data_IF_153708402434
#
_entry.id   IF_153708402434
#
_cell.length_a   1.000
_cell.length_b   1.000
_cell.length_c   1.000
_cell.angle_alpha   90.00
_cell.angle_beta   90.00
_cell.angle_gamma   90.00
#
_symmetry.space_group_name_H-M   'P 1'
#
loop_
_entity.id
_entity.type
_entity.pdbx_description
1 polymer ?
#
# COMPACT_ATOMS: atom_id res chain seq x y z
N UNK A 1 -9.13 28.26 -14.19
CA UNK A 1 -8.04 27.76 -13.41
C UNK A 1 -8.81 27.35 -12.19
N UNK A 2 -9.15 26.39 -11.86
CA UNK A 2 -9.74 25.88 -10.35
C UNK A 2 -8.89 24.92 -9.99
N UNK A 3 -8.70 25.63 -8.30
CA UNK A 3 -7.71 24.51 -7.77
C UNK A 3 -8.17 23.59 -6.87
N UNK A 4 -7.52 22.49 -7.33
CA UNK A 4 -7.70 20.89 -6.85
C UNK A 4 -7.45 20.71 -5.31
N UNK A 5 -7.10 21.10 -4.23
CA UNK A 5 -6.36 21.30 -3.58
C UNK A 5 -6.91 21.90 -1.70
N UNK A 6 -7.84 22.89 -2.41
CA UNK A 6 -8.47 23.34 -0.95
C UNK A 6 -9.60 22.75 -0.21
N UNK A 7 -9.45 21.79 0.27
CA UNK A 7 -10.97 21.40 1.04
C UNK A 7 -10.04 20.07 2.22
N UNK A 8 -8.98 20.35 2.66
CA UNK A 8 -8.89 19.56 4.29
C UNK A 8 -8.67 20.39 4.87
N UNK A 9 -9.36 21.07 5.55
CA UNK A 9 -9.22 22.07 7.09
C UNK A 9 -10.41 22.03 7.76
N UNK A 10 -10.88 21.30 9.00
CA UNK A 10 -11.81 21.61 9.49
C UNK A 10 -13.28 21.50 10.02
N UNK A 11 -13.78 20.59 10.77
CA UNK A 11 -14.67 20.16 11.39
C UNK A 11 -14.90 19.50 12.34
N UNK A 12 -14.62 19.72 13.53
CA UNK A 12 -14.44 19.00 14.88
C UNK A 12 -15.80 19.59 15.29
N UNK A 13 -16.20 18.51 15.29
CA UNK A 13 -18.27 18.54 16.50
C UNK A 13 -18.24 16.88 16.77
N UNK A 14 -18.40 16.58 18.07
CA UNK A 14 -18.46 15.58 18.40
C UNK A 14 -19.72 15.42 18.79
N UNK A 15 -20.12 13.51 19.49
CA UNK A 15 -20.31 13.33 21.03
C UNK A 15 -20.50 12.34 21.49
N UNK A 16 -20.51 12.50 22.75
CA UNK A 16 -19.85 11.00 23.89
C UNK A 16 -21.30 9.78 23.91
N UNK A 17 -20.83 8.62 24.08
CA UNK A 17 -21.21 7.97 24.92
C UNK A 17 -20.34 6.27 25.23
N UNK A 18 -20.46 5.80 25.98
CA UNK A 18 -20.15 4.43 26.81
C UNK A 18 -18.16 4.36 26.79
N UNK A 19 -17.98 4.92 28.37
CA UNK A 19 -18.21 4.24 29.20
C UNK A 19 -17.55 2.54 29.73
N UNK A 20 -16.29 2.31 29.97
CA UNK A 20 -15.88 0.89 31.20
C UNK A 20 -14.65 1.44 31.86
N UNK A 21 -15.17 1.80 33.51
CA UNK A 21 -14.13 2.22 34.18
C UNK A 21 -13.32 1.11 34.94
N UNK A 22 -12.40 0.55 34.63
CA UNK A 22 -11.96 -0.84 35.23
C UNK A 22 -10.66 -0.28 36.16
N UNK A 23 -10.65 -0.02 37.50
CA UNK A 23 -9.95 -0.06 38.31
C UNK A 23 -9.63 -1.61 39.53
N UNK A 24 -8.52 -1.75 39.45
CA UNK A 24 -7.63 -2.90 40.52
C UNK A 24 -8.24 -2.89 41.65
N UNK A 25 -9.22 -4.42 41.98
CA UNK A 25 -9.63 -4.65 43.90
C UNK A 25 -8.47 -4.82 44.57
N UNK A 26 -8.56 -4.37 46.22
CA UNK A 26 -7.72 -3.87 46.66
C UNK A 26 -8.53 -5.23 47.81
N UNK A 27 -8.10 -6.11 48.33
CA UNK A 27 -7.89 -6.42 49.91
C UNK A 27 -9.11 -7.30 50.55
N UNK A 28 -9.40 -8.32 50.79
CA UNK A 28 -10.64 -8.46 51.69
C UNK A 28 -10.20 -9.99 52.72
N UNK A 29 -9.84 -9.84 53.87
CA UNK A 29 -9.31 -10.39 54.98
C UNK A 29 -10.15 -11.54 55.39
N UNK A 30 -9.88 -13.04 55.94
CA UNK A 30 -10.34 -13.70 56.97
C UNK A 30 -9.45 -15.10 57.03
N UNK A 31 -8.90 -15.63 58.56
CA UNK A 31 -8.13 -16.77 59.34
C UNK A 31 -9.18 -17.74 59.44
N UNK A 32 -8.07 -18.68 59.41
CA UNK A 32 -8.45 -20.11 60.10
C UNK A 32 -8.72 -21.48 59.42
N UNK A 33 -8.70 -22.64 60.03
CA UNK A 33 -7.47 -23.34 61.05
C UNK A 33 -7.26 -24.68 60.71
N UNK A 34 -6.10 -25.44 60.99
CA UNK A 34 -5.15 -26.56 61.57
C UNK A 34 -4.05 -26.66 62.29
N UNK A 35 -4.10 -27.67 62.98
CA UNK A 35 -3.29 -27.66 63.81
C UNK A 35 -1.57 -28.54 63.85
N UNK A 36 -0.80 -28.47 64.60
CA UNK A 36 0.09 -29.28 65.37
C UNK A 36 1.24 -29.83 64.79
N UNK A 37 2.51 -29.37 64.74
CA UNK A 37 3.09 -30.54 65.04
C UNK A 37 4.45 -29.49 65.49
N UNK A 38 5.15 -30.53 66.39
CA UNK A 38 6.25 -30.22 67.26
C UNK A 38 7.64 -29.67 66.96
N UNK A 39 8.49 -28.85 67.11
CA UNK A 39 9.74 -28.89 67.20
C UNK A 39 10.65 -27.54 67.59
N UNK A 40 11.38 -28.01 68.72
CA UNK A 40 12.03 -27.09 69.12
C UNK A 40 13.32 -26.56 68.50
N UNK A 41 13.70 -25.46 68.68
CA UNK A 41 14.84 -24.52 68.74
C UNK A 41 15.11 -23.12 68.74
N UNK A 42 15.38 -22.29 69.73
CA UNK A 42 15.53 -21.15 69.90
C UNK A 42 17.14 -20.91 69.62
N UNK A 43 17.48 -19.86 68.90
CA UNK A 43 18.69 -18.97 68.47
C UNK A 43 18.07 -17.58 67.97
N UNK A 44 18.80 -16.73 68.80
CA UNK A 44 18.80 -15.79 67.83
C UNK A 44 19.66 -14.75 67.06
N UNK A 45 19.43 -14.06 65.91
CA UNK A 45 20.48 -12.86 65.83
C UNK A 45 20.06 -11.60 65.14
N UNK A 46 19.59 -10.43 65.27
CA UNK A 46 19.74 -9.32 65.12
C UNK A 46 20.10 -8.93 63.37
N UNK A 47 19.23 -8.40 62.75
CA UNK A 47 19.43 -7.08 61.62
C UNK A 47 19.17 -7.76 60.29
N UNK A 48 18.45 -7.09 58.97
CA UNK A 48 19.30 -5.75 59.18
C UNK A 48 17.45 -4.97 58.56
N UNK A 49 18.28 -3.85 57.66
CA UNK A 49 17.65 -2.39 57.69
C UNK A 49 16.72 -2.72 56.45
N UNK A 50 15.32 -1.62 56.09
CA UNK A 50 14.74 -2.17 54.93
C UNK A 50 15.07 -1.51 53.75
N UNK A 51 14.55 -2.80 52.72
CA UNK A 51 15.30 -2.36 51.37
C UNK A 51 15.32 -1.44 50.59
N UNK A 52 15.97 -0.32 50.33
CA UNK A 52 15.66 0.80 49.34
C UNK A 52 15.74 0.19 47.99
N UNK A 53 14.53 0.41 46.57
CA UNK A 53 13.87 0.38 45.89
C UNK A 53 14.84 0.70 45.09
N UNK A 54 15.51 0.23 44.49
CA UNK A 54 16.65 0.32 43.15
C UNK A 54 15.50 0.37 41.98
N UNK A 55 15.48 1.32 40.96
CA UNK A 55 14.79 1.25 39.81
C UNK A 55 15.57 0.14 38.78
N UNK A 56 15.07 -0.81 37.79
CA UNK A 56 15.64 -1.74 37.12
C UNK A 56 16.69 -0.74 35.81
N UNK A 57 17.98 -0.51 36.03
CA UNK A 57 18.99 -0.16 35.20
C UNK A 57 18.80 -1.22 33.91
N UNK A 58 17.65 -0.82 33.31
CA UNK A 58 18.05 -1.72 31.87
C UNK A 58 18.75 -0.87 30.98
N UNK A 59 19.44 -1.40 30.05
CA UNK A 59 20.58 -0.62 29.19
C UNK A 59 19.73 0.57 28.49
N UNK A 60 19.70 1.92 28.52
CA UNK A 60 19.35 3.38 28.28
C UNK A 60 20.14 3.02 26.66
N UNK A 61 19.25 2.95 25.53
CA UNK A 61 19.55 3.16 23.80
C UNK A 61 20.95 3.74 23.78
N UNK A 62 21.86 3.54 22.97
CA UNK A 62 22.58 5.06 22.64
C UNK A 62 22.05 5.99 21.98
N UNK A 63 22.28 7.40 22.40
CA UNK A 63 21.63 8.25 21.87
C UNK A 63 21.31 8.63 19.80
N UNK A 64 22.54 7.80 19.72
CA UNK A 64 22.27 7.50 18.03
C UNK A 64 21.23 6.91 17.53
N UNK A 65 20.75 5.52 18.28
CA UNK A 65 19.56 4.73 17.86
C UNK A 65 18.59 5.21 18.11
N UNK A 66 18.46 6.29 19.01
CA UNK A 66 17.22 7.26 18.98
C UNK A 66 17.19 8.07 17.83
N UNK A 67 18.28 8.65 17.77
CA UNK A 67 18.56 9.78 16.27
C UNK A 67 18.17 9.22 14.83
N UNK A 68 18.80 7.55 14.83
CA UNK A 68 18.29 7.13 13.62
C UNK A 68 17.28 6.40 13.33
N UNK A 69 16.39 6.01 14.78
CA UNK A 69 14.78 5.53 14.48
C UNK A 69 13.84 6.79 14.42
N UNK A 70 14.60 8.20 14.65
CA UNK A 70 13.69 9.05 14.45
C UNK A 70 13.94 9.63 13.06
N UNK A 71 14.95 9.30 12.32
CA UNK A 71 15.42 9.99 11.11
C UNK A 71 14.49 8.30 9.71
N UNK A 72 14.64 7.42 9.88
CA UNK A 72 13.70 6.10 9.58
C UNK A 72 12.35 6.59 9.81
N UNK A 73 11.69 6.96 11.16
CA UNK A 73 10.53 7.34 11.25
C UNK A 73 10.09 8.10 10.19
N UNK A 74 10.67 9.22 9.87
CA UNK A 74 10.34 10.75 9.72
C UNK A 74 10.40 10.35 7.63
N UNK A 75 11.45 9.47 7.58
CA UNK A 75 11.50 8.55 6.39
C UNK A 75 10.16 8.32 5.26
N UNK A 76 9.98 7.09 6.49
CA UNK A 76 9.01 6.33 6.36
C UNK A 76 7.27 7.05 6.02
N UNK A 77 7.12 8.28 6.61
CA UNK A 77 6.40 9.33 7.06
C UNK A 77 6.37 9.70 5.76
N UNK A 78 7.06 10.36 5.04
CA UNK A 78 7.14 10.89 3.78
C UNK A 78 6.94 10.33 3.03
N UNK A 79 7.28 8.66 2.74
CA UNK A 79 7.14 7.52 1.66
C UNK A 79 5.62 7.39 1.94
N UNK A 80 5.02 7.08 2.89
CA UNK A 80 3.49 6.90 2.82
C UNK A 80 2.75 7.56 2.23
N UNK A 81 3.44 9.16 2.73
CA UNK A 81 2.40 10.05 1.97
C UNK A 81 2.32 10.21 0.75
N UNK A 82 3.77 9.94 0.62
CA UNK A 82 4.23 9.62 -1.45
C UNK A 82 3.37 8.93 -2.15
N UNK A 83 3.37 7.83 -0.66
CA UNK A 83 2.55 6.21 -1.38
C UNK A 83 1.20 6.56 -1.27
N UNK A 84 0.32 7.23 -0.78
CA UNK A 84 -1.04 7.40 -0.23
C UNK A 84 -1.47 8.39 -1.84
N UNK A 85 -0.90 9.50 -1.77
CA UNK A 85 -0.89 10.67 -2.82
C UNK A 85 -1.01 9.75 -4.62
N UNK A 86 0.10 8.94 -4.26
CA UNK A 86 0.35 8.16 -5.58
C UNK A 86 -1.23 6.69 -5.87
N UNK A 87 -1.09 6.14 -4.79
CA UNK A 87 -2.54 4.65 -4.90
C UNK A 87 -3.83 5.81 -4.89
N UNK A 88 -4.33 7.28 -4.03
CA UNK A 88 -5.24 7.70 -4.48
C UNK A 88 -5.40 8.38 -5.95
N UNK A 89 -4.49 8.95 -6.51
CA UNK A 89 -4.48 9.96 -7.75
C UNK A 89 -4.43 8.43 -8.88
N UNK A 90 -3.93 7.34 -8.45
CA UNK A 90 -4.27 5.98 -9.43
C UNK A 90 -5.62 5.77 -9.63
N UNK A 91 -5.94 5.74 -8.47
CA UNK A 91 -7.67 5.05 -8.10
C UNK A 91 -8.67 5.90 -9.00
N UNK A 92 -8.44 7.04 -8.56
CA UNK A 92 -9.46 8.53 -9.13
C UNK A 92 -9.13 8.41 -10.68
N UNK A 93 -8.01 8.14 -11.41
CA UNK A 93 -7.85 7.44 -13.07
C UNK A 93 -8.28 6.46 -13.09
N UNK A 94 -8.06 4.89 -12.51
CA UNK A 94 -8.66 3.70 -12.45
C UNK A 94 -10.18 3.70 -12.24
N UNK A 95 -10.73 4.08 -11.77
CA UNK A 95 -12.32 4.91 -11.95
C UNK A 95 -13.06 5.06 -13.61
N UNK A 96 -12.43 5.17 -14.35
CA UNK A 96 -12.59 5.71 -15.63
C UNK A 96 -12.43 3.95 -16.24
N UNK A 97 -11.72 2.82 -15.81
CA UNK A 97 -11.90 1.82 -16.52
C UNK A 97 -13.39 0.95 -15.94
N UNK A 98 -13.90 0.16 -17.02
CA UNK A 98 -14.73 -0.80 -16.89
C UNK A 98 -14.65 -1.90 -18.02
N UNK A 99 -15.04 -2.74 -18.32
CA UNK A 99 -14.36 -4.31 -18.36
C UNK A 99 -14.73 -4.12 -20.16
N UNK A 100 -15.15 -3.23 -20.87
CA UNK A 100 -15.11 -2.77 -22.29
C UNK A 100 -13.94 -1.83 -22.90
N UNK A 101 -13.91 -1.22 -21.76
CA UNK A 101 -12.27 -0.10 -22.07
C UNK A 101 -10.90 -0.62 -21.81
N UNK A 102 -11.09 -1.98 -20.84
CA UNK A 102 -9.86 -2.59 -20.72
C UNK A 102 -9.57 -3.35 -22.10
N UNK A 103 -7.92 -3.76 -21.85
CA UNK A 103 -7.42 -4.45 -22.79
C UNK A 103 -8.00 -5.94 -23.06
N UNK A 104 -8.61 -6.57 -23.87
CA UNK A 104 -8.98 -7.78 -23.59
C UNK A 104 -7.76 -8.28 -23.97
N UNK A 105 -7.50 -9.46 -23.39
CA UNK A 105 -6.60 -10.84 -23.06
C UNK A 105 -6.50 -11.05 -24.68
N UNK A 106 -6.83 -11.04 -25.46
CA UNK A 106 -6.26 -11.42 -26.90
C UNK A 106 -6.37 -9.94 -27.86
N UNK A 107 -6.23 -8.70 -27.25
CA UNK A 107 -6.09 -7.43 -27.48
C UNK A 107 -6.92 -7.66 -28.99
N UNK A 108 -7.84 -7.97 -28.78
CA UNK A 108 -8.69 -7.26 -30.16
C UNK A 108 -9.45 -6.12 -30.23
N UNK A 109 -9.79 -5.38 -28.95
CA UNK A 109 -9.68 -4.16 -28.60
C UNK A 109 -8.73 -2.90 -28.37
N UNK A 110 -7.24 -2.64 -28.90
CA UNK A 110 -6.18 -2.62 -28.37
C UNK A 110 -5.98 -1.24 -29.37
N UNK A 111 -6.71 -1.11 -30.38
CA UNK A 111 -6.99 0.43 -30.97
C UNK A 111 -7.65 1.18 -30.13
N UNK A 112 -9.21 0.74 -29.53
CA UNK A 112 -10.00 1.77 -28.73
C UNK A 112 -9.17 1.82 -27.41
N UNK A 113 -8.43 0.97 -26.58
CA UNK A 113 -7.72 0.71 -25.31
C UNK A 113 -6.54 1.82 -25.62
N UNK A 114 -5.83 2.12 -27.16
CA UNK A 114 -4.97 3.01 -27.15
C UNK A 114 -5.46 4.42 -26.76
N UNK A 115 -6.68 4.65 -27.48
CA UNK A 115 -7.55 5.88 -27.69
C UNK A 115 -8.10 6.59 -26.12
N UNK A 116 -8.75 4.96 -25.40
CA UNK A 116 -8.73 5.57 -23.91
C UNK A 116 -7.72 5.66 -23.38
N UNK A 117 -6.75 5.35 -23.62
CA UNK A 117 -5.47 5.71 -22.82
C UNK A 117 -4.97 7.23 -23.14
N UNK A 118 -5.05 7.37 -24.38
CA UNK A 118 -4.88 9.51 -24.68
C UNK A 118 -5.94 10.23 -23.91
N UNK A 119 -7.22 9.62 -24.09
CA UNK A 119 -8.18 10.33 -23.19
C UNK A 119 -8.47 10.03 -21.58
N UNK A 120 -7.74 9.51 -21.46
CA UNK A 120 -7.69 9.98 -19.67
C UNK A 120 -5.98 10.49 -19.47
N UNK A 121 -4.88 10.63 -20.74
CA UNK A 121 -4.35 11.74 -20.59
C UNK A 121 -4.15 12.73 -20.81
N UNK A 122 -5.27 13.41 -21.83
CA UNK A 122 -5.68 13.88 -21.75
C UNK A 122 -6.70 14.82 -20.27
N UNK A 123 -7.44 13.75 -20.13
CA UNK A 123 -8.32 14.62 -18.79
C UNK A 123 -8.13 14.88 -17.48
N UNK A 124 -6.50 14.01 -17.26
CA UNK A 124 -5.67 13.74 -15.76
C UNK A 124 -4.31 14.55 -15.75
N UNK A 125 -3.87 14.10 -16.94
CA UNK A 125 -2.62 15.01 -17.12
C UNK A 125 -2.46 16.08 -18.28
N UNK A 126 -3.58 16.84 -18.59
CA UNK A 126 -3.64 17.80 -19.85
C UNK A 126 -3.20 17.38 -20.75
N UNK A 127 -2.35 16.21 -20.73
CA UNK A 127 -1.71 15.70 -22.25
C UNK A 127 -2.29 14.59 -23.27
N UNK A 128 -2.96 13.98 -24.20
CA UNK A 128 -3.01 13.48 -24.80
C UNK A 128 -1.87 12.54 -25.01
N UNK A 129 -0.67 12.95 -25.47
CA UNK A 129 0.34 12.16 -25.79
C UNK A 129 1.20 11.17 -24.14
N UNK A 130 0.55 11.59 -23.04
CA UNK A 130 1.28 11.77 -21.93
C UNK A 130 2.01 9.55 -21.61
N UNK A 131 1.00 9.05 -22.06
CA UNK A 131 1.38 7.88 -21.84
C UNK A 131 2.07 7.53 -23.29
N UNK A 132 2.35 8.06 -23.93
CA UNK A 132 2.95 7.42 -25.46
C UNK A 132 4.66 8.30 -25.68
N UNK A 133 4.76 8.94 -24.53
CA UNK A 133 6.38 9.59 -24.28
C UNK A 133 7.19 8.91 -23.04
N UNK A 134 8.17 9.16 -22.79
CA UNK A 134 9.00 9.07 -21.58
C UNK A 134 8.40 10.11 -20.27
N UNK A 135 8.27 9.38 -19.32
CA UNK A 135 7.99 10.40 -18.14
C UNK A 135 8.96 10.41 -16.95
N UNK A 136 9.29 11.74 -17.17
CA UNK A 136 10.88 12.28 -16.32
C UNK A 136 10.66 11.97 -14.95
N UNK A 137 9.27 12.48 -14.44
CA UNK A 137 9.27 12.41 -12.68
C UNK A 137 8.60 10.89 -12.07
N UNK A 138 9.43 10.30 -11.38
CA UNK A 138 9.31 9.12 -10.77
C UNK A 138 7.77 8.75 -10.17
N UNK A 139 7.33 10.33 -9.97
CA UNK A 139 5.59 9.71 -9.13
C UNK A 139 4.29 10.12 -10.06
N UNK A 140 4.68 10.63 -11.07
CA UNK A 140 3.74 10.31 -12.32
C UNK A 140 4.01 9.01 -13.00
N UNK A 141 5.50 8.46 -13.35
CA UNK A 141 5.86 7.49 -13.67
C UNK A 141 5.24 5.98 -12.81
N UNK A 142 5.24 6.10 -11.76
CA UNK A 142 4.25 5.49 -10.96
C UNK A 142 3.04 5.29 -10.96
N UNK A 143 2.33 6.46 -11.08
CA UNK A 143 0.54 6.57 -11.05
C UNK A 143 0.53 5.60 -12.72
N UNK A 144 1.25 6.03 -13.55
CA UNK A 144 1.19 5.86 -15.00
C UNK A 144 0.95 4.23 -14.85
N UNK A 145 2.36 3.63 -14.55
CA UNK A 145 2.00 2.33 -14.56
C UNK A 145 1.33 1.54 -13.78
N UNK A 146 0.58 2.18 -12.72
CA UNK A 146 -0.60 1.79 -11.98
C UNK A 146 -2.01 2.03 -12.68
N UNK A 147 -1.93 3.12 -13.54
CA UNK A 147 -3.13 2.96 -14.44
C UNK A 147 -2.98 2.19 -15.77
N UNK A 148 -2.17 2.16 -16.84
CA UNK A 148 -1.72 0.75 -17.05
C UNK A 148 -1.95 -0.83 -16.96
N UNK A 149 -1.71 -1.22 -15.42
CA UNK A 149 -1.92 -2.20 -15.43
C UNK A 149 -3.54 -2.67 -14.61
N UNK A 150 -4.29 -1.44 -14.25
CA UNK A 150 -5.54 -2.16 -14.00
C UNK A 150 -6.35 -1.56 -15.29
N UNK A 151 -6.00 -1.14 -16.28
CA UNK A 151 -6.27 -0.82 -17.94
C UNK A 151 -6.04 -2.04 -18.50
N UNK A 152 -5.43 -2.98 -18.23
CA UNK A 152 -5.27 -4.65 -19.05
C UNK A 152 -6.34 -5.55 -18.05
N UNK A 153 -6.92 -6.68 -18.73
CA UNK A 153 -7.17 -7.98 -18.26
C UNK A 153 -6.14 -8.73 -17.54
N UNK A 154 -6.49 -9.20 -16.71
CA UNK A 154 -5.60 -10.10 -15.41
C UNK A 154 -4.34 -10.76 -16.09
N UNK A 155 -4.99 -11.75 -16.99
CA UNK A 155 -3.97 -12.74 -17.58
C UNK A 155 -2.62 -12.05 -18.29
N UNK A 156 -2.56 -10.40 -18.54
CA UNK A 156 -1.31 -9.73 -19.34
C UNK A 156 -0.26 -8.76 -17.87
N UNK A 157 -1.04 -8.73 -16.69
CA UNK A 157 -0.01 -8.19 -15.58
C UNK A 157 0.88 -8.94 -15.08
N UNK A 158 1.12 -10.36 -15.18
CA UNK A 158 2.59 -10.66 -14.72
C UNK A 158 3.44 -10.44 -15.88
N UNK A 159 3.08 -10.47 -17.13
CA UNK A 159 4.32 -9.58 -18.18
C UNK A 159 4.67 -8.13 -17.80
N UNK A 160 3.20 -7.68 -17.58
CA UNK A 160 3.85 -6.14 -17.34
C UNK A 160 4.57 -5.75 -16.14
N UNK A 161 4.18 -6.24 -15.16
CA UNK A 161 4.66 -6.00 -13.94
C UNK A 161 6.39 -5.91 -13.47
N UNK A 162 7.23 -6.73 -14.66
CA UNK A 162 8.49 -7.03 -15.13
C UNK A 162 8.94 -5.97 -15.22
N UNK A 163 8.06 -5.03 -16.20
CA UNK A 163 8.80 -3.85 -16.90
C UNK A 163 8.74 -2.25 -16.00
N UNK A 164 9.85 -1.89 -15.97
CA UNK A 164 9.96 -0.58 -15.42
C UNK A 164 9.48 0.78 -15.66
N UNK A 165 8.98 1.29 -16.99
CA UNK A 165 8.37 1.69 -17.48
C UNK A 165 7.16 1.61 -17.77
N UNK A 166 6.17 2.13 -17.71
CA UNK A 166 4.32 2.46 -18.33
C UNK A 166 4.84 2.62 -19.90
N UNK A 167 5.99 3.39 -20.59
CA UNK A 167 5.88 3.63 -22.02
C UNK A 167 6.40 2.21 -22.76
N UNK A 168 7.29 1.16 -21.57
CA UNK A 168 7.80 0.20 -22.08
C UNK A 168 6.66 -1.30 -22.19
N UNK A 169 5.65 -0.46 -21.01
CA UNK A 169 4.42 -1.64 -21.01
C UNK A 169 3.66 -1.12 -22.18
N UNK A 170 3.43 -0.56 -22.52
CA UNK A 170 2.29 0.17 -23.76
C UNK A 170 3.41 -0.60 -25.33
N UNK A 171 4.31 -0.75 -25.38
CA UNK A 171 5.69 -0.89 -26.62
C UNK A 171 5.78 -2.83 -26.51
N UNK A 172 5.56 -3.50 -24.71
CA UNK A 172 5.04 -4.68 -24.82
C UNK A 172 3.89 -4.94 -25.89
N UNK A 173 3.12 -4.18 -25.75
CA UNK A 173 1.46 -4.71 -25.47
C UNK A 173 0.94 -4.62 -27.29
N UNK A 174 1.96 -3.30 -27.57
CA UNK A 174 1.85 -2.87 -29.14
C UNK A 174 2.98 -4.57 -29.62
N UNK A 175 3.67 -4.74 -29.46
CA UNK A 175 4.63 -5.61 -29.85
C UNK A 175 3.76 -7.47 -29.59
N UNK A 176 2.99 -7.40 -28.76
CA UNK A 176 2.46 -8.79 -28.48
C UNK A 176 1.29 -8.98 -29.64
N UNK A 177 0.51 -7.93 -29.22
CA UNK A 177 -0.99 -7.74 -30.45
C UNK A 177 -0.63 -8.04 -31.61
N UNK A 178 0.57 -7.03 -31.79
CA UNK A 178 0.67 -7.05 -33.53
C UNK A 178 1.32 -8.21 -34.13
N UNK A 179 1.86 -8.82 -33.67
CA UNK A 179 2.63 -10.22 -33.96
C UNK A 179 1.16 -11.29 -33.83
N UNK A 180 0.41 -11.24 -32.91
CA UNK A 180 -1.06 -11.90 -32.76
C UNK A 180 -1.64 -11.61 -34.59
N UNK A 181 -2.01 -10.18 -34.38
CA UNK A 181 -3.10 -10.02 -35.50
C UNK A 181 -2.35 -10.41 -36.76
N UNK A 182 -0.86 -10.28 -37.41
CA UNK A 182 -0.39 -10.35 -38.27
C UNK A 182 -0.54 -12.23 -38.55
N UNK A 183 -0.37 -12.79 -37.58
CA UNK A 183 -0.71 -14.20 -37.55
C UNK A 183 -2.08 -14.89 -37.53
N UNK A 184 -3.01 -14.06 -37.16
CA UNK A 184 -4.71 -14.47 -37.76
C UNK A 184 -4.71 -13.74 -38.90
N UNK A 185 -4.17 -12.58 -39.56
CA UNK A 185 -4.31 -12.08 -41.27
C UNK A 185 -3.89 -13.75 -41.65
N UNK A 186 -2.32 -13.90 -41.41
CA UNK A 186 -2.03 -15.18 -42.59
C UNK A 186 -2.95 -16.35 -42.92
N UNK A 187 -3.64 -16.82 -40.92
CA UNK A 187 -4.56 -18.04 -41.17
C UNK A 187 -5.61 -17.85 -41.65
N UNK A 188 -6.50 -16.52 -41.96
CA UNK A 188 -7.33 -16.47 -42.58
C UNK A 188 -6.61 -16.45 -44.55
N UNK A 189 -5.79 -15.68 -44.38
CA UNK A 189 -5.25 -15.82 -45.97
C UNK A 189 -4.99 -16.99 -46.84
N UNK A 190 -4.39 -18.28 -45.55
CA UNK A 190 -3.90 -19.42 -46.22
C UNK A 190 -5.40 -20.69 -46.44
N UNK A 191 -6.38 -19.93 -45.21
CA UNK A 191 -7.44 -20.26 -45.49
C UNK A 191 -8.21 -20.14 -46.63
N UNK A 192 -8.24 -19.34 -47.30
CA UNK A 192 -8.93 -18.49 -48.18
C UNK A 192 -8.18 -19.33 -49.55
N UNK A 193 -6.73 -19.30 -49.93
CA UNK A 193 -5.90 -20.02 -50.44
C UNK A 193 -6.26 -21.67 -50.57
N UNK A 194 -6.78 -22.43 -49.30
CA UNK A 194 -7.01 -24.25 -49.59
C UNK A 194 -8.57 -23.83 -49.70
N UNK A 195 -9.19 -22.65 -50.28
CA UNK A 195 -10.50 -23.36 -50.82
C UNK A 195 -10.37 -23.26 -52.30
N UNK A 196 -9.42 -23.36 -53.02
CA UNK A 196 -9.60 -23.54 -54.50
C UNK A 196 -8.69 -24.87 -54.94
#
# INVERSE_FOLDING_TARGET
>A
MANLFDSIAGSSTGNRTGDETIRPPASGTRQQTGPAATGSGSHHSRGPAPHQTQPPTGPIPPANDLTRAQQDFLAAKLQLEQAKLVSQTAKLINDRWNDEKRLAANGSNLARWLNELSEIGTAHMSNGDFFFKPIDNMTFEKIARIVVLEGVHSSLVPDLQRVNSALEMLSLLKKRFSVVSRAAQMNVFNRFLNFS
#
